data_IF_726256272872
#
_entry.id   IF_726256272872
#
_cell.length_a   1.000
_cell.length_b   1.000
_cell.length_c   1.000
_cell.angle_alpha   90.00
_cell.angle_beta   90.00
_cell.angle_gamma   90.00
#
_symmetry.space_group_name_H-M   'P 1'
#
loop_
_entity.id
_entity.type
_entity.pdbx_description
1 polymer ?
#
# COMPACT_ATOMS: atom_id res chain seq x y z
N UNK A 1 -47.00 -16.12 -7.84
CA UNK A 1 -46.41 -15.20 -7.29
C UNK A 1 -45.93 -14.22 -5.74
N UNK A 2 -44.89 -15.65 -5.42
CA UNK A 2 -44.04 -15.37 -4.03
C UNK A 2 -43.10 -15.69 -4.30
N UNK A 3 -42.41 -15.72 -5.32
CA UNK A 3 -40.55 -16.29 -4.71
C UNK A 3 -39.50 -15.67 -5.21
N UNK A 4 -39.48 -14.25 -5.48
CA UNK A 4 -38.63 -13.69 -6.42
C UNK A 4 -37.93 -12.78 -5.14
N UNK A 5 -38.47 -12.55 -4.29
CA UNK A 5 -38.00 -11.83 -3.51
C UNK A 5 -36.67 -11.97 -2.17
N UNK A 6 -36.05 -13.26 -2.14
CA UNK A 6 -35.30 -14.10 -1.61
C UNK A 6 -33.67 -14.15 -1.49
N UNK A 7 -34.09 -13.82 -3.09
CA UNK A 7 -32.00 -13.97 -3.47
C UNK A 7 -31.26 -12.74 -3.38
N UNK A 8 -31.77 -11.22 -3.33
CA UNK A 8 -30.80 -10.13 -3.27
C UNK A 8 -30.09 -10.21 -1.83
N UNK A 9 -30.17 -10.79 -0.59
CA UNK A 9 -29.30 -10.38 0.36
C UNK A 9 -28.21 -11.01 0.44
N UNK A 10 -28.24 -11.93 0.27
CA UNK A 10 -27.03 -13.07 0.21
C UNK A 10 -25.69 -12.93 -0.65
N UNK A 11 -26.22 -12.39 -2.21
CA UNK A 11 -25.29 -11.89 -3.37
C UNK A 11 -24.35 -10.80 -2.51
N UNK A 12 -25.14 -9.83 -1.77
CA UNK A 12 -24.32 -8.27 -1.47
C UNK A 12 -23.29 -9.09 0.16
N UNK A 13 -24.16 -9.85 0.60
CA UNK A 13 -22.97 -9.92 2.26
C UNK A 13 -21.56 -10.57 1.25
N UNK A 14 -21.94 -12.03 -0.20
CA UNK A 14 -20.81 -12.42 -0.58
C UNK A 14 -19.55 -10.93 -0.74
N UNK A 15 -20.57 -9.96 -1.75
CA UNK A 15 -19.64 -9.23 -2.32
C UNK A 15 -19.01 -7.91 -1.04
N UNK A 16 -19.80 -7.79 -0.14
CA UNK A 16 -18.77 -7.08 1.31
C UNK A 16 -17.68 -7.89 1.89
N UNK A 17 -17.59 -8.96 1.52
CA UNK A 17 -16.95 -10.17 2.63
C UNK A 17 -15.48 -10.69 1.18
N UNK A 18 -15.73 -10.39 0.19
CA UNK A 18 -14.84 -10.61 -0.71
C UNK A 18 -13.62 -9.64 -0.79
N UNK A 19 -14.50 -8.05 -0.76
CA UNK A 19 -13.98 -6.81 -0.73
C UNK A 19 -13.20 -6.51 0.58
N UNK A 20 -13.23 -7.53 1.47
CA UNK A 20 -13.03 -7.36 2.66
C UNK A 20 -11.69 -8.07 3.08
N UNK A 21 -11.46 -9.56 2.28
CA UNK A 21 -10.77 -10.38 2.09
C UNK A 21 -9.72 -9.93 1.55
N UNK A 22 -9.76 -9.26 0.05
CA UNK A 22 -8.95 -8.83 -0.82
C UNK A 22 -8.01 -7.52 -0.03
N UNK A 23 -8.58 -7.08 0.91
CA UNK A 23 -8.01 -5.94 1.77
C UNK A 23 -6.69 -6.67 2.68
N UNK A 24 -7.28 -7.59 2.85
CA UNK A 24 -6.14 -8.34 4.27
C UNK A 24 -4.87 -9.26 3.79
N UNK A 25 -4.87 -9.53 2.27
CA UNK A 25 -3.66 -10.38 1.69
C UNK A 25 -2.87 -9.82 0.51
N UNK A 26 -3.48 -8.90 0.23
CA UNK A 26 -2.74 -8.27 -0.44
C UNK A 26 -1.86 -6.64 -0.65
N UNK A 27 -2.12 -6.70 1.02
CA UNK A 27 -1.50 -5.74 1.83
C UNK A 27 0.00 -6.65 2.27
N UNK A 28 0.47 -7.93 1.77
CA UNK A 28 1.37 -8.68 2.06
C UNK A 28 2.34 -8.05 0.88
N UNK A 29 1.57 -7.47 -0.21
CA UNK A 29 2.54 -7.21 -1.42
C UNK A 29 2.82 -5.76 -1.75
N UNK A 30 2.21 -5.29 -1.43
CA UNK A 30 2.63 -3.75 -1.28
C UNK A 30 2.23 -2.74 -0.04
N UNK A 31 2.78 -3.85 1.19
CA UNK A 31 2.84 -2.51 2.48
C UNK A 31 1.96 -1.78 2.59
N UNK A 32 0.58 -2.76 3.53
CA UNK A 32 -0.43 -1.45 3.89
C UNK A 32 -1.18 -0.97 3.03
N UNK A 33 -2.52 -1.31 2.44
CA UNK A 33 -3.49 -0.80 2.22
C UNK A 33 -3.92 -0.68 3.69
N UNK A 34 -3.58 0.66 4.41
CA UNK A 34 -4.07 1.14 5.49
C UNK A 34 -5.66 0.77 5.69
N UNK A 35 -6.77 0.43 6.31
CA UNK A 35 -7.97 0.16 6.35
C UNK A 35 -8.03 1.99 6.58
N UNK A 36 -8.49 2.55 5.63
CA UNK A 36 -9.53 3.92 5.64
C UNK A 36 -9.28 4.61 4.18
N UNK A 37 -9.91 4.46 3.24
CA UNK A 37 -9.58 5.08 1.56
C UNK A 37 -9.25 6.78 2.24
N UNK A 38 -7.81 7.07 2.04
CA UNK A 38 -7.38 8.39 2.34
C UNK A 38 -8.21 8.97 1.67
N UNK A 39 -9.21 10.09 2.07
CA UNK A 39 -9.83 11.45 1.49
C UNK A 39 -8.98 12.48 1.10
N UNK A 40 -7.57 11.63 1.12
CA UNK A 40 -6.35 13.13 0.80
C UNK A 40 -6.70 14.27 -0.47
N UNK A 41 -6.96 15.63 0.07
CA UNK A 41 -7.11 16.45 -0.73
C UNK A 41 -5.71 17.02 -1.28
N UNK A 42 -5.47 17.41 -2.63
CA UNK A 42 -4.11 17.42 -3.26
C UNK A 42 -3.88 18.91 -3.32
N UNK A 43 -4.02 19.34 -2.24
CA UNK A 43 -3.82 20.90 -2.11
C UNK A 43 -2.58 21.00 -1.29
N UNK A 44 -1.36 20.15 -1.22
CA UNK A 44 -0.31 20.15 -0.67
C UNK A 44 0.98 20.18 -1.66
N UNK A 45 0.83 19.84 -2.89
CA UNK A 45 2.16 19.28 -3.70
C UNK A 45 2.42 19.84 -4.58
N UNK A 46 3.71 20.56 -4.69
CA UNK A 46 4.25 21.49 -5.79
C UNK A 46 4.60 20.66 -7.22
N UNK A 47 3.78 19.88 -7.55
CA UNK A 47 3.34 19.44 -8.90
C UNK A 47 2.53 18.99 -9.32
N UNK A 48 2.01 19.56 -10.92
CA UNK A 48 1.05 18.93 -11.21
C UNK A 48 0.60 17.69 -11.32
N UNK A 49 -0.72 17.00 -10.81
CA UNK A 49 -0.86 15.80 -11.01
C UNK A 49 -0.97 15.01 -12.28
N UNK A 50 -1.74 16.09 -12.97
CA UNK A 50 -2.28 15.87 -14.22
C UNK A 50 -0.72 15.85 -15.63
N UNK A 51 0.54 16.05 -15.12
CA UNK A 51 1.72 15.94 -15.96
C UNK A 51 2.36 14.33 -15.49
N UNK A 52 1.86 14.31 -14.53
CA UNK A 52 2.66 12.94 -13.48
C UNK A 52 1.56 11.85 -14.60
N UNK A 53 0.61 11.74 -14.47
CA UNK A 53 -0.71 11.40 -15.17
C UNK A 53 -0.18 10.97 -16.29
N UNK A 54 0.19 11.98 -17.34
CA UNK A 54 0.35 12.06 -18.57
C UNK A 54 2.42 11.19 -18.71
N UNK A 55 2.94 11.72 -17.69
CA UNK A 55 4.28 11.13 -17.99
C UNK A 55 4.03 9.18 -17.84
N UNK A 56 3.38 8.85 -16.86
CA UNK A 56 3.16 7.45 -16.31
C UNK A 56 2.75 6.64 -17.44
N UNK A 57 1.61 7.49 -18.24
CA UNK A 57 0.85 6.60 -19.08
C UNK A 57 1.57 6.63 -20.24
N UNK A 58 2.21 7.59 -20.56
CA UNK A 58 3.20 7.48 -22.15
C UNK A 58 4.12 6.73 -21.99
N UNK A 59 4.42 6.43 -21.31
CA UNK A 59 5.89 5.70 -20.51
C UNK A 59 5.85 4.00 -20.34
N UNK A 60 4.55 3.57 -20.25
CA UNK A 60 4.77 2.55 -19.41
C UNK A 60 3.18 1.51 -20.37
N UNK A 61 4.06 -0.26 -20.86
CA UNK A 61 3.41 -0.87 -21.36
C UNK A 61 2.13 -1.35 -20.60
N UNK A 62 0.83 -1.49 -20.97
CA UNK A 62 -0.50 -1.45 -20.72
C UNK A 62 -0.39 -3.25 -21.44
N UNK A 63 -0.73 -4.09 -20.46
CA UNK A 63 -1.29 -5.60 -20.72
C UNK A 63 -2.01 -5.51 -21.22
N UNK A 64 -2.35 -5.93 -22.89
CA UNK A 64 -3.18 -5.47 -23.53
C UNK A 64 -4.14 -6.97 -23.29
N UNK A 65 -5.36 -7.36 -22.89
CA UNK A 65 -6.33 -8.39 -23.38
C UNK A 65 -6.45 -8.61 -21.99
N UNK A 66 -8.12 -9.83 -22.30
CA UNK A 66 -8.66 -10.52 -21.31
C UNK A 66 -7.99 -11.46 -20.43
N UNK A 67 -6.94 -11.20 -19.62
CA UNK A 67 -6.63 -11.95 -18.93
C UNK A 67 -7.58 -12.82 -17.65
N UNK A 68 -7.52 -14.20 -17.22
CA UNK A 68 -7.89 -14.46 -16.73
C UNK A 68 -7.42 -14.23 -15.23
N UNK A 69 -8.09 -14.27 -13.94
CA UNK A 69 -7.55 -13.76 -12.40
C UNK A 69 -6.19 -14.51 -11.90
N UNK A 70 -6.00 -15.69 -12.43
CA UNK A 70 -5.08 -16.18 -12.02
C UNK A 70 -3.50 -15.86 -12.66
N UNK A 71 -3.99 -15.76 -13.95
CA UNK A 71 -2.56 -14.95 -15.14
C UNK A 71 -2.50 -13.71 -14.64
N UNK A 72 -3.43 -12.80 -14.06
CA UNK A 72 -2.81 -11.35 -14.14
C UNK A 72 -2.65 -11.66 -12.44
N UNK A 73 -2.49 -12.32 -11.74
CA UNK A 73 -1.35 -12.36 -10.44
C UNK A 73 -0.08 -13.01 -10.88
N UNK A 74 -0.15 -13.54 -11.52
CA UNK A 74 1.56 -14.12 -12.19
C UNK A 74 1.82 -13.69 -12.95
N UNK A 75 1.71 -12.62 -13.80
CA UNK A 75 1.96 -11.44 -14.50
C UNK A 75 2.20 -9.83 -13.67
N UNK A 76 1.55 -9.57 -12.57
CA UNK A 76 2.05 -9.11 -11.40
C UNK A 76 3.19 -9.84 -10.78
N UNK A 77 3.55 -10.38 -10.85
CA UNK A 77 4.37 -11.44 -9.52
C UNK A 77 5.89 -11.39 -10.05
N UNK A 78 5.57 -11.41 -11.69
CA UNK A 78 6.57 -10.86 -12.96
C UNK A 78 7.42 -10.06 -12.77
N UNK A 79 6.27 -8.98 -12.74
CA UNK A 79 6.66 -7.65 -13.00
C UNK A 79 7.67 -6.93 -11.59
N UNK A 80 6.83 -7.66 -10.80
CA UNK A 80 7.36 -7.14 -9.03
C UNK A 80 8.84 -7.82 -8.92
N UNK A 81 9.45 -8.48 -9.36
CA UNK A 81 10.27 -9.70 -9.51
C UNK A 81 11.38 -8.88 -10.61
N UNK A 82 11.04 -8.11 -11.62
CA UNK A 82 11.62 -7.36 -12.67
C UNK A 82 12.04 -6.45 -12.35
N UNK A 83 10.82 -5.54 -11.43
CA UNK A 83 11.82 -4.37 -10.37
C UNK A 83 12.57 -4.72 -9.49
N UNK A 84 12.50 -5.72 -8.90
CA UNK A 84 13.12 -6.15 -7.64
C UNK A 84 14.83 -6.90 -7.89
N UNK A 85 14.75 -7.26 -9.08
CA UNK A 85 16.46 -7.83 -9.26
C UNK A 85 17.10 -6.42 -10.11
N UNK A 86 16.70 -5.27 -10.06
CA UNK A 86 17.11 -4.13 -11.16
C UNK A 86 18.47 -3.70 -9.48
N UNK A 87 19.30 -3.16 -10.85
CA UNK A 87 20.61 -2.68 -9.89
C UNK A 87 20.12 -1.04 -9.25
N UNK A 88 19.67 -0.72 -9.99
CA UNK A 88 19.34 1.26 -10.01
C UNK A 88 18.19 1.22 -10.46
N UNK A 89 17.54 2.02 -9.13
CA UNK A 89 16.42 2.50 -9.10
C UNK A 89 16.12 4.17 -9.48
N UNK A 90 15.11 4.28 -9.76
CA UNK A 90 14.79 5.87 -10.97
C UNK A 90 14.17 7.02 -9.27
N UNK A 91 14.74 7.52 -8.98
CA UNK A 91 13.76 8.58 -7.85
C UNK A 91 12.85 9.37 -9.07
N UNK A 92 11.66 9.39 -8.77
CA UNK A 92 10.61 10.32 -9.19
C UNK A 92 9.99 10.88 -8.79
N UNK A 93 9.48 10.94 -6.81
CA UNK A 93 9.52 11.99 -6.14
C UNK A 93 10.09 12.51 -5.25
N UNK A 94 10.36 13.47 -4.55
CA UNK A 94 11.50 13.70 -3.58
C UNK A 94 10.56 15.18 -2.68
N UNK A 95 10.02 14.57 -1.29
CA UNK A 95 9.98 14.93 -0.14
C UNK A 95 11.37 15.93 0.50
N UNK A 96 11.43 16.03 1.47
CA UNK A 96 12.00 16.79 2.86
C UNK A 96 13.16 15.91 2.97
N UNK A 97 12.54 14.41 3.31
CA UNK A 97 13.32 13.13 3.89
C UNK A 97 13.18 11.96 2.73
N UNK A 98 11.95 12.41 2.63
CA UNK A 98 11.35 10.50 1.67
C UNK A 98 12.06 11.07 -0.01
N UNK A 99 11.87 9.65 -0.42
CA UNK A 99 11.92 9.61 -1.80
C UNK A 99 11.07 8.48 -2.04
N UNK A 100 10.21 8.83 -3.51
CA UNK A 100 9.61 7.88 -4.23
C UNK A 100 10.61 7.54 -5.45
N UNK A 101 10.24 6.00 -5.63
CA UNK A 101 10.77 5.68 -7.11
C UNK A 101 9.90 5.40 -8.11
N UNK A 102 10.42 5.55 -9.22
CA UNK A 102 9.39 5.38 -10.64
C UNK A 102 8.89 4.01 -10.50
N UNK A 103 9.84 2.65 -9.80
CA UNK A 103 9.23 1.51 -9.44
C UNK A 103 8.42 1.29 -8.68
N UNK A 104 8.53 1.96 -7.59
CA UNK A 104 7.66 1.73 -5.94
C UNK A 104 5.88 2.43 -6.97
N UNK A 105 6.21 3.47 -7.79
CA UNK A 105 4.92 3.94 -8.85
C UNK A 105 4.24 2.98 -9.15
N UNK A 106 4.85 2.20 -9.97
CA UNK A 106 4.34 1.34 -11.37
C UNK A 106 3.80 0.25 -10.87
N UNK A 107 4.70 -0.55 -9.70
CA UNK A 107 3.78 -1.42 -8.59
C UNK A 107 2.68 -1.36 -8.04
N UNK A 108 2.39 -0.04 -7.97
CA UNK A 108 1.03 0.99 -7.42
C UNK A 108 0.02 0.95 -8.17
N UNK A 109 0.86 1.37 -9.15
CA UNK A 109 -0.08 1.04 -10.48
C UNK A 109 -0.77 -0.09 -11.27
N UNK A 110 0.19 -0.99 -11.12
CA UNK A 110 -0.25 -2.43 -11.58
C UNK A 110 -1.07 -3.17 -10.74
N UNK A 111 -0.77 -2.65 -9.66
CA UNK A 111 -1.83 -3.27 -8.31
C UNK A 111 -3.10 -2.78 -8.54
N UNK A 112 -3.47 -1.57 -8.41
CA UNK A 112 -4.79 -1.19 -8.36
C UNK A 112 -5.71 -1.32 -9.54
N UNK A 113 -4.71 -1.49 -11.44
CA UNK A 113 -5.46 -2.25 -12.31
C UNK A 113 -5.28 -3.53 -12.40
N UNK A 114 -4.72 -4.53 -11.30
CA UNK A 114 -4.84 -5.35 -10.97
C UNK A 114 -6.17 -6.15 -10.28
N UNK A 115 -6.65 -4.34 -9.70
CA UNK A 115 -7.93 -4.81 -8.50
C UNK A 115 -9.45 -4.08 -9.98
N UNK A 116 -9.05 -3.76 -10.91
CA UNK A 116 -9.86 -3.20 -11.89
C UNK A 116 -10.20 -1.74 -11.62
N UNK A 117 -9.36 -0.98 -11.31
CA UNK A 117 -8.93 0.54 -11.50
C UNK A 117 -8.51 0.61 -12.65
N UNK A 118 -9.10 1.77 -13.36
CA UNK A 118 -9.21 2.46 -14.46
C UNK A 118 -7.17 3.15 -14.36
N UNK A 119 -6.42 3.02 -15.74
CA UNK A 119 -5.35 3.53 -15.11
C UNK A 119 -4.99 5.20 -14.33
N UNK A 120 -5.89 5.29 -15.36
CA UNK A 120 -5.51 6.98 -14.77
C UNK A 120 -6.02 7.47 -13.31
N UNK A 121 -6.65 6.57 -12.81
CA UNK A 121 -7.18 6.78 -10.76
C UNK A 121 -6.21 6.25 -10.77
N UNK A 122 -5.72 4.65 -11.21
CA UNK A 122 -4.52 3.85 -10.65
C UNK A 122 -3.30 4.42 -10.18
N UNK A 123 -2.83 5.86 -11.11
CA UNK A 123 -1.70 6.37 -11.35
C UNK A 123 -1.93 7.33 -9.70
N UNK A 124 -3.15 7.79 -10.08
CA UNK A 124 -3.66 8.95 -8.79
C UNK A 124 -3.69 8.37 -7.35
N UNK A 125 -4.29 7.42 -7.63
CA UNK A 125 -4.15 6.67 -6.01
C UNK A 125 -2.71 6.08 -5.29
N UNK A 126 -1.95 5.48 -6.67
CA UNK A 126 -0.50 5.05 -6.23
C UNK A 126 0.19 6.15 -5.96
N UNK A 127 0.70 7.31 -6.91
CA UNK A 127 0.92 8.22 -5.84
C UNK A 127 0.76 8.65 -4.59
N UNK A 128 -0.99 8.78 -4.50
CA UNK A 128 -1.00 9.11 -3.45
C UNK A 128 -0.57 8.39 -2.28
N UNK A 129 -1.18 7.16 -2.13
CA UNK A 129 -0.44 5.84 -1.59
C UNK A 129 1.28 5.62 -0.88
N UNK A 130 1.79 6.21 -1.97
CA UNK A 130 3.57 5.99 -2.11
C UNK A 130 3.84 7.27 -1.44
N UNK A 131 3.14 8.47 -1.78
CA UNK A 131 3.39 9.67 -0.46
C UNK A 131 2.74 9.74 0.86
N UNK A 132 2.01 9.00 1.04
CA UNK A 132 1.50 8.43 2.38
C UNK A 132 2.35 7.70 2.98
N UNK A 133 2.75 6.71 2.28
CA UNK A 133 3.08 5.33 3.34
C UNK A 133 4.88 6.07 3.19
N UNK A 134 5.77 6.86 2.17
CA UNK A 134 6.85 7.26 2.77
C UNK A 134 6.64 8.01 3.71
N UNK A 135 6.18 8.80 3.70
CA UNK A 135 5.94 10.33 4.61
C UNK A 135 5.63 9.57 6.16
N UNK A 136 5.18 8.07 6.35
CA UNK A 136 4.81 7.34 7.51
C UNK A 136 5.77 6.73 8.04
N UNK A 137 6.75 6.42 6.61
CA UNK A 137 8.12 5.63 7.21
C UNK A 137 9.10 6.31 7.61
N UNK A 138 9.45 7.73 7.13
CA UNK A 138 10.53 8.82 7.68
C UNK A 138 9.83 9.24 9.13
N UNK A 139 8.37 9.29 9.48
CA UNK A 139 8.37 9.83 10.58
C UNK A 139 8.21 8.90 11.67
N UNK A 140 8.31 7.39 11.01
CA UNK A 140 8.20 6.03 12.36
C UNK A 140 9.96 6.08 12.67
N UNK A 141 10.55 5.88 11.66
CA UNK A 141 12.17 6.17 11.45
C UNK A 141 12.72 7.10 12.64
N UNK A 142 12.10 8.41 12.62
CA UNK A 142 12.42 9.50 13.19
C UNK A 142 12.17 9.54 14.71
N UNK A 143 10.80 8.51 14.89
CA UNK A 143 10.65 8.53 16.10
C UNK A 143 11.20 6.98 16.85
N UNK A 144 12.00 6.37 16.03
CA UNK A 144 12.79 5.33 16.54
C UNK A 144 12.37 3.90 16.24
N UNK A 145 11.02 3.81 15.92
CA UNK A 145 10.34 2.55 15.23
C UNK A 145 11.60 1.97 14.25
N UNK A 146 12.64 1.83 14.29
CA UNK A 146 13.61 1.07 13.33
C UNK A 146 13.56 -0.50 13.88
N UNK A 147 13.70 -1.49 12.75
CA UNK A 147 13.52 -2.82 12.87
C UNK A 147 14.75 -3.88 12.56
N UNK A 148 15.07 -5.01 13.09
CA UNK A 148 16.44 -5.57 12.53
C UNK A 148 15.66 -6.53 11.69
N UNK A 149 16.54 -6.85 11.26
CA UNK A 149 16.51 -8.19 9.87
C UNK A 149 16.01 -9.28 10.23
N UNK A 150 16.48 -9.95 12.11
CA UNK A 150 15.61 -10.91 12.55
C UNK A 150 14.11 -10.56 12.72
N UNK A 151 14.32 -9.56 13.72
CA UNK A 151 12.48 -9.11 14.10
C UNK A 151 11.86 -9.03 12.28
N UNK A 152 12.26 -8.83 10.61
CA UNK A 152 11.44 -8.83 9.99
C UNK A 152 11.40 -10.60 9.67
N UNK A 153 12.44 -11.33 9.72
CA UNK A 153 12.28 -12.54 9.47
C UNK A 153 11.09 -13.59 10.30
N UNK A 154 11.54 -13.05 11.46
CA UNK A 154 10.23 -13.42 12.71
C UNK A 154 8.39 -13.34 12.02
N UNK A 155 8.42 -12.44 11.89
CA UNK A 155 7.63 -11.50 11.37
C UNK A 155 6.99 -12.37 10.11
N UNK A 156 7.60 -12.43 9.56
CA UNK A 156 7.49 -13.25 8.22
C UNK A 156 7.03 -14.90 8.36
N UNK A 157 8.18 -15.30 9.21
CA UNK A 157 7.67 -16.65 10.01
C UNK A 157 6.35 -17.02 10.31
N UNK A 158 5.88 -15.79 11.17
CA UNK A 158 4.36 -16.04 11.33
C UNK A 158 3.17 -15.54 10.02
N UNK A 159 3.90 -14.38 9.24
CA UNK A 159 2.89 -14.63 8.18
C UNK A 159 2.56 -15.94 7.25
N UNK A 160 3.91 -16.67 7.11
CA UNK A 160 3.39 -18.29 6.41
C UNK A 160 3.21 -18.77 6.60
N UNK A 161 2.87 -18.85 8.37
CA UNK A 161 2.05 -20.20 9.24
C UNK A 161 0.75 -19.78 8.84
N UNK A 162 0.20 -18.32 8.44
CA UNK A 162 -1.22 -17.99 8.28
C UNK A 162 -1.54 -18.35 6.84
N UNK A 163 -0.57 -18.30 5.63
CA UNK A 163 -1.24 -18.30 4.65
C UNK A 163 -1.93 -18.80 3.70
N UNK A 164 -0.83 -20.48 4.28
CA UNK A 164 -1.56 -21.37 3.76
C UNK A 164 -3.48 -21.69 3.82
N UNK A 165 -3.62 -20.98 4.88
CA UNK A 165 -5.63 -20.61 5.33
C UNK A 165 -6.03 -19.72 4.41
N UNK A 166 -5.61 -18.81 4.34
CA UNK A 166 -6.04 -17.81 3.21
C UNK A 166 -7.17 -18.02 1.73
N UNK A 167 -8.24 -17.36 2.04
CA UNK A 167 -9.47 -17.26 1.38
C UNK A 167 -9.03 -16.85 -0.07
N UNK A 168 -7.80 -16.56 -0.46
CA UNK A 168 -7.52 -16.22 -1.58
C UNK A 168 -6.02 -16.80 -1.96
N UNK A 169 -5.64 -17.85 -1.30
CA UNK A 169 -4.88 -18.58 -1.55
C UNK A 169 -4.16 -19.09 -2.83
N UNK A 170 -5.15 -19.31 -3.59
CA UNK A 170 -5.00 -19.13 -5.09
C UNK A 170 -4.66 -18.20 -5.99
N UNK A 171 -4.52 -16.96 -5.62
CA UNK A 171 -3.96 -15.84 -5.69
C UNK A 171 -2.53 -15.46 -5.25
N UNK A 172 -2.43 -15.79 -4.47
CA UNK A 172 -0.75 -15.74 -3.81
C UNK A 172 -0.18 -16.86 -4.12
N UNK A 173 -0.01 -18.08 -4.57
CA UNK A 173 0.51 -19.26 -5.37
C UNK A 173 0.69 -18.48 -6.83
N UNK A 174 -0.59 -18.04 -7.66
CA UNK A 174 -0.19 -17.33 -8.83
C UNK A 174 0.67 -16.45 -8.63
N UNK A 175 0.65 -15.55 -7.47
CA UNK A 175 1.74 -14.45 -7.69
C UNK A 175 3.09 -14.97 -7.34
N UNK A 176 3.25 -15.89 -6.42
CA UNK A 176 4.89 -16.84 -5.96
C UNK A 176 4.91 -17.36 -7.77
N UNK A 177 4.03 -18.29 -8.00
CA UNK A 177 4.37 -18.66 -9.61
C UNK A 177 5.13 -17.72 -10.69
N UNK A 178 4.80 -16.73 -10.62
CA UNK A 178 5.71 -15.07 -11.10
C UNK A 178 6.78 -15.00 -10.49
N UNK A 179 7.17 -14.88 -9.31
CA UNK A 179 8.21 -15.07 -8.75
C UNK A 179 9.56 -15.83 -9.41
N UNK A 180 8.79 -17.26 -9.87
CA UNK A 180 9.44 -18.58 -10.29
C UNK A 180 9.66 -19.17 -8.75
N UNK A 181 10.18 -18.77 -8.04
CA UNK A 181 9.93 -19.49 -6.45
C UNK A 181 9.52 -18.89 -5.34
N UNK A 182 9.50 -19.56 -4.14
CA UNK A 182 8.89 -19.28 -2.93
C UNK A 182 10.01 -18.23 -2.30
N UNK A 183 11.10 -18.68 -2.33
CA UNK A 183 12.38 -18.53 -1.80
C UNK A 183 12.46 -16.70 -2.21
N UNK A 184 12.29 -16.89 -3.79
CA UNK A 184 12.42 -15.69 -4.30
C UNK A 184 11.37 -14.08 -3.91
N UNK A 185 9.93 -14.62 -3.46
CA UNK A 185 8.74 -14.44 -2.97
C UNK A 185 9.52 -14.15 -1.32
N UNK A 186 9.47 -14.32 -0.95
CA UNK A 186 10.22 -14.09 0.12
C UNK A 186 11.28 -13.33 0.44
N UNK A 187 12.17 -13.61 -0.26
CA UNK A 187 13.44 -12.47 -0.02
C UNK A 187 12.96 -10.79 -0.32
N UNK A 188 11.75 -10.87 -1.59
CA UNK A 188 11.63 -9.71 -1.96
C UNK A 188 10.09 -8.97 -0.71
N UNK A 189 9.45 -10.48 0.03
CA UNK A 189 8.91 -9.60 0.88
C UNK A 189 9.45 -9.07 2.19
N UNK A 190 10.89 -9.51 2.34
CA UNK A 190 11.78 -9.15 3.29
C UNK A 190 11.86 -7.69 2.93
N UNK A 191 12.53 -7.08 1.98
CA UNK A 191 12.59 -5.95 1.32
C UNK A 191 11.61 -4.77 1.59
N UNK A 192 10.35 -5.24 1.28
CA UNK A 192 9.47 -4.76 1.60
C UNK A 192 8.99 -4.45 3.11
N UNK A 193 9.33 -5.28 3.78
CA UNK A 193 9.03 -4.86 5.62
C UNK A 193 10.06 -4.70 6.06
N UNK A 194 11.11 -4.23 5.59
CA UNK A 194 11.98 -3.12 5.62
C UNK A 194 11.68 -1.82 6.10
N UNK A 195 10.38 -1.38 5.46
CA UNK A 195 10.09 -0.40 5.79
C UNK A 195 8.35 -0.23 6.15
N UNK A 196 7.86 -1.47 6.08
CA UNK A 196 5.86 -1.69 6.27
C UNK A 196 5.85 -2.00 7.74
N UNK A 197 7.52 -2.52 8.57
CA UNK A 197 7.47 -3.01 9.86
C UNK A 197 7.73 -2.30 10.46
N UNK A 198 8.21 -0.82 10.35
CA UNK A 198 8.38 0.31 11.17
C UNK A 198 6.98 1.11 11.01
N UNK A 199 6.55 0.97 10.14
CA UNK A 199 5.13 1.70 9.65
C UNK A 199 4.13 1.11 10.59
N UNK A 200 4.12 -0.43 10.89
CA UNK A 200 3.01 -1.13 11.83
C UNK A 200 2.95 -1.34 13.00
N UNK A 201 4.50 -0.70 13.31
CA UNK A 201 4.75 -0.85 14.82
C UNK A 201 4.70 0.91 15.37
N UNK A 202 4.56 2.00 14.83
CA UNK A 202 4.56 3.14 14.80
C UNK A 202 3.09 3.64 15.27
N UNK A 203 2.17 2.59 14.02
CA UNK A 203 1.14 3.22 14.00
C UNK A 203 -0.18 2.59 15.37
N UNK A 204 0.33 1.15 15.31
CA UNK A 204 -0.01 0.31 16.72
C UNK A 204 0.22 1.42 18.15
N UNK A 205 1.70 1.62 17.88
CA UNK A 205 1.80 2.80 18.86
C UNK A 205 0.93 4.14 19.31
N UNK A 206 1.08 4.87 17.90
CA UNK A 206 0.16 5.72 17.87
C UNK A 206 -1.74 5.31 18.65
N UNK A 207 -2.38 4.12 17.90
CA UNK A 207 -3.36 3.72 18.45
C UNK A 207 -3.07 3.59 19.99
N UNK A 208 -2.26 3.13 20.68
CA UNK A 208 -2.39 2.94 21.75
C UNK A 208 -1.93 4.15 22.81
N UNK A 209 -1.11 5.19 22.49
CA UNK A 209 -1.36 6.58 22.62
C UNK A 209 -2.66 7.27 22.64
N UNK A 210 -3.00 7.33 21.54
CA UNK A 210 -4.48 7.74 21.27
C UNK A 210 -5.60 7.33 22.46
N UNK A 211 -5.96 5.56 22.42
CA UNK A 211 -6.42 4.99 23.19
C UNK A 211 -6.24 5.24 25.07
N UNK A 212 -5.35 5.94 25.21
CA UNK A 212 -4.47 6.21 26.67
C UNK A 212 -4.74 7.99 26.61
N UNK A 213 -5.12 8.43 25.57
CA UNK A 213 -4.86 9.77 25.95
C UNK A 213 -4.02 10.81 26.10
N UNK A 214 -2.96 10.08 26.17
CA UNK A 214 -1.15 10.34 26.29
C UNK A 214 -0.68 10.68 24.84
N UNK A 215 -1.32 11.23 23.86
CA UNK A 215 -0.55 11.38 22.67
C UNK A 215 0.49 12.05 22.78
N UNK A 216 1.51 11.80 21.85
CA UNK A 216 3.08 12.54 21.66
C UNK A 216 3.12 12.71 20.23
N UNK A 217 3.09 13.90 19.91
CA UNK A 217 3.60 13.86 18.11
C UNK A 217 4.65 14.98 17.86
N UNK A 218 5.97 14.56 17.06
CA UNK A 218 6.63 15.01 17.00
C UNK A 218 6.15 16.36 15.95
N UNK A 219 5.45 15.97 14.92
CA UNK A 219 4.64 17.47 13.87
C UNK A 219 3.37 17.82 14.89
N UNK A 220 3.76 18.62 16.00
CA UNK A 220 2.81 19.45 16.68
C UNK A 220 1.23 20.21 15.84
N UNK A 221 1.51 19.94 14.72
CA UNK A 221 0.03 20.56 13.78
C UNK A 221 -0.98 19.89 13.41
N UNK A 222 -1.16 18.43 13.98
CA UNK A 222 -2.19 18.07 14.43
C UNK A 222 -2.37 17.46 15.43
N UNK A 223 -3.67 18.50 16.13
CA UNK A 223 -3.84 17.81 17.67
C UNK A 223 -4.94 16.69 18.10
N UNK A 224 -4.94 15.73 18.55
CA UNK A 224 -5.33 14.70 18.32
C UNK A 224 -7.32 15.22 18.92
N UNK A 225 -8.13 14.86 18.18
CA UNK A 225 -9.89 14.87 18.39
C UNK A 225 -10.36 13.38 18.63
N UNK A 226 -10.25 13.42 20.10
CA UNK A 226 -11.20 12.13 19.93
C UNK A 226 -12.68 11.70 20.01
N UNK A 227 -13.35 12.90 19.69
CA UNK A 227 -14.64 12.70 19.18
C UNK A 227 -14.51 11.65 17.69
N UNK A 228 -13.69 11.92 16.79
CA UNK A 228 -13.87 11.39 15.55
C UNK A 228 -12.93 9.70 15.58
N UNK A 229 -12.69 9.51 16.83
CA UNK A 229 -12.00 8.28 16.80
C UNK A 229 -10.33 7.96 16.05
N UNK A 230 -9.93 7.03 16.53
CA UNK A 230 -8.48 7.08 16.33
C UNK A 230 -8.43 6.94 14.47
N UNK A 231 -8.84 6.49 13.55
CA UNK A 231 -8.98 6.04 12.24
C UNK A 231 -9.33 7.43 11.88
N UNK A 232 -9.90 8.60 12.45
CA UNK A 232 -9.82 10.06 12.01
C UNK A 232 -9.04 10.96 12.17
N UNK A 233 -8.08 10.76 13.17
CA UNK A 233 -7.29 11.11 13.50
C UNK A 233 -5.84 11.02 13.20
N UNK A 234 -5.96 9.75 12.75
CA UNK A 234 -4.65 8.91 12.06
C UNK A 234 -4.12 9.57 10.37
N UNK A 235 -6.11 9.64 9.88
CA UNK A 235 -5.87 10.34 8.36
C UNK A 235 -5.48 11.49 8.55
N UNK A 236 -5.86 12.44 9.27
CA UNK A 236 -5.42 13.80 9.47
C UNK A 236 -4.01 14.31 9.25
N UNK A 237 -3.69 12.91 10.50
CA UNK A 237 -2.28 12.99 10.93
C UNK A 237 -1.33 12.81 9.79
N UNK A 238 -1.68 11.79 8.77
CA UNK A 238 -1.05 11.39 7.65
C UNK A 238 -0.98 12.36 6.77
N UNK A 239 -2.31 13.36 6.55
CA UNK A 239 -2.44 14.38 5.80
C UNK A 239 -1.71 15.43 5.98
N UNK A 240 -0.93 15.94 7.29
CA UNK A 240 0.14 16.52 7.62
C UNK A 240 1.23 16.33 7.34
N UNK A 241 1.93 14.74 7.69
CA UNK A 241 3.26 14.11 7.39
C UNK A 241 3.12 14.21 5.77
N UNK A 242 2.54 13.91 4.62
CA UNK A 242 2.42 14.28 3.55
C UNK A 242 2.84 16.03 2.98
N UNK A 243 1.96 16.64 4.17
CA UNK A 243 2.41 18.56 3.64
C UNK A 243 3.81 18.92 4.30
N UNK A 244 4.65 17.97 5.39
CA UNK A 244 5.18 18.32 5.58
C UNK A 244 6.59 17.81 5.01
N UNK A 245 6.22 16.78 4.09
CA UNK A 245 7.61 16.27 3.32
C UNK A 245 7.60 17.36 1.97
N UNK A 246 6.37 18.07 1.59
CA UNK A 246 6.57 19.16 0.20
C UNK A 246 7.05 18.60 -0.64
N UNK A 247 6.24 16.90 -1.53
CA UNK A 247 7.21 16.55 -2.74
C UNK A 247 6.90 17.05 -3.76
N UNK A 248 8.16 17.00 -4.23
CA UNK A 248 8.24 17.64 -5.80
C UNK A 248 8.55 16.44 -6.39
N UNK A 249 8.89 16.94 -7.91
CA UNK A 249 9.50 15.78 -9.14
C UNK A 249 10.48 15.97 -9.14
N UNK A 250 11.72 15.29 -8.94
CA UNK A 250 13.05 14.15 -9.02
C UNK A 250 13.43 15.33 -10.41
N UNK A 251 14.29 16.20 -10.23
CA UNK A 251 14.71 16.65 -11.97
C UNK A 251 15.97 15.49 -12.17
#
# INVERSE_FOLDING_TARGET
MRELAKIKPQRRRNMKNKAKVITGMLALCLGLLLPGGCSYKQEASEFNMEEVVKDLTENREIPSGEVGEEAAYEMFGKNLRKDYDRDEMTVYLKGKTAVITKEELEQGIDYYVLGGMKEENAIKEAVKQAMVRESVYEEATAEGYNVTDDEIKAYLGELKKTMGKADNKVQVDALIKGFGSEEKYWDYEFSVYKKDLPIIRYQQALEKQYNDKNMKLRLDTVKPTYEEGFGGFLEKYKEALVKDQNFSLAK
#
